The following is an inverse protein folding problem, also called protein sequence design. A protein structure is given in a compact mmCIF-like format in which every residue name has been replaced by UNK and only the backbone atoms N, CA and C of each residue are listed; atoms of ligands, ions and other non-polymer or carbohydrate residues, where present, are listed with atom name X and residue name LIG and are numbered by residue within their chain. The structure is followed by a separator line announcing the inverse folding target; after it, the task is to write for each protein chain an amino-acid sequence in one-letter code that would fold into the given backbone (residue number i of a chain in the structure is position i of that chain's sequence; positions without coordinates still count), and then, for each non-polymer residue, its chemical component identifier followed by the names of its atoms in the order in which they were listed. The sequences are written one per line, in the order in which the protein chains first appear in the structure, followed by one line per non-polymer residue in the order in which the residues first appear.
data_IF_295832112880
#
_entry.id   IF_295832112880
#
_cell.length_a   1.000
_cell.length_b   1.000
_cell.length_c   1.000
_cell.angle_alpha   90.00
_cell.angle_beta   90.00
_cell.angle_gamma   90.00
#
_symmetry.space_group_name_H-M   'P 1'
#
loop_
_entity.id
_entity.type
_entity.pdbx_description
1 polymer ?
#
# COMPACT_ATOMS: atom_id res chain seq x y z
N UNK A 1 -26.35 15.72 -1.00
CA UNK A 1 -24.99 16.18 -1.51
C UNK A 1 -24.06 16.17 -0.83
N UNK A 2 -23.23 14.96 -0.22
CA UNK A 2 -22.09 14.21 0.65
C UNK A 2 -21.82 13.40 -0.25
N UNK A 3 -20.11 13.26 -0.25
CA UNK A 3 -19.12 14.48 0.38
C UNK A 3 -18.12 13.62 -0.60
N UNK A 4 -17.15 14.52 -1.48
CA UNK A 4 -15.76 14.55 -2.00
C UNK A 4 -14.85 14.62 -0.60
N UNK A 5 -15.03 14.83 0.29
CA UNK A 5 -14.21 15.00 1.40
C UNK A 5 -14.09 14.36 2.14
N UNK A 6 -15.14 13.00 2.42
CA UNK A 6 -14.51 12.02 3.27
C UNK A 6 -13.31 10.82 2.81
N UNK A 7 -12.64 11.01 1.49
CA UNK A 7 -12.23 9.99 0.82
C UNK A 7 -10.29 10.50 0.89
N UNK A 8 -10.24 11.61 1.20
CA UNK A 8 -9.12 12.13 1.14
C UNK A 8 -7.96 12.36 2.57
N UNK A 9 -9.56 11.65 3.37
CA UNK A 9 -9.17 11.90 5.07
C UNK A 9 -7.93 10.48 5.42
N UNK A 10 -7.49 9.59 4.89
CA UNK A 10 -6.86 8.21 5.21
C UNK A 10 -5.42 8.77 4.54
N UNK A 11 -5.65 9.57 3.66
CA UNK A 11 -3.68 10.08 3.25
C UNK A 11 -3.67 11.00 4.17
N UNK A 12 -4.50 11.93 4.49
CA UNK A 12 -3.99 12.95 5.46
C UNK A 12 -3.90 12.32 6.87
N UNK A 13 -4.74 11.63 7.67
CA UNK A 13 -4.65 10.53 8.15
C UNK A 13 -2.79 10.20 8.74
N UNK A 14 -2.35 9.14 7.93
CA UNK A 14 -0.65 8.88 7.93
C UNK A 14 -0.15 10.43 8.20
N UNK A 15 -0.64 11.23 7.10
CA UNK A 15 0.37 12.69 7.08
C UNK A 15 0.01 13.42 8.52
N UNK A 16 -0.71 13.51 9.29
CA UNK A 16 -1.39 14.65 10.02
C UNK A 16 -1.04 13.45 11.33
N UNK A 17 -1.55 12.50 11.44
CA UNK A 17 -0.81 11.59 12.81
C UNK A 17 0.75 11.44 13.03
N UNK A 18 1.82 11.96 11.37
CA UNK A 18 3.15 11.97 11.31
C UNK A 18 3.45 13.57 11.81
N UNK A 19 2.73 14.67 11.72
CA UNK A 19 3.02 15.93 11.65
C UNK A 19 2.41 16.12 13.04
N UNK A 20 1.87 15.54 13.90
CA UNK A 20 0.78 15.82 15.51
C UNK A 20 1.45 14.50 16.68
N UNK A 21 1.81 13.55 15.95
CA UNK A 21 2.26 12.62 17.66
C UNK A 21 3.88 12.92 17.55
N UNK A 22 4.40 13.42 16.71
CA UNK A 22 6.07 13.75 17.09
C UNK A 22 6.98 12.77 16.68
N UNK A 23 6.62 11.69 15.60
CA UNK A 23 7.49 10.84 15.01
C UNK A 23 8.53 11.33 13.80
N UNK A 24 9.76 11.24 14.63
CA UNK A 24 10.70 11.89 13.61
C UNK A 24 10.84 10.90 12.95
N UNK A 25 10.58 11.30 11.37
CA UNK A 25 11.23 10.34 10.73
C UNK A 25 12.59 10.24 10.22
N UNK A 26 12.77 8.86 9.88
CA UNK A 26 14.20 8.63 10.10
C UNK A 26 14.51 9.22 8.59
N UNK A 27 15.31 10.51 8.65
CA UNK A 27 16.31 11.27 7.73
C UNK A 27 16.77 10.34 6.44
N UNK A 28 16.24 9.03 6.63
CA UNK A 28 17.00 8.08 5.36
C UNK A 28 16.33 8.11 3.98
N UNK A 29 17.15 8.27 2.87
CA UNK A 29 16.39 8.66 1.52
C UNK A 29 16.02 6.91 1.14
N UNK A 30 14.88 6.38 1.63
CA UNK A 30 14.63 4.99 1.38
C UNK A 30 12.98 5.48 1.00
N UNK A 31 12.16 4.86 -0.03
CA UNK A 31 11.21 4.59 -0.21
C UNK A 31 10.56 3.66 0.54
N UNK A 32 9.26 4.03 0.95
CA UNK A 32 8.03 3.93 1.76
C UNK A 32 6.92 3.96 1.31
N UNK A 33 6.21 2.72 1.51
CA UNK A 33 4.64 2.95 1.00
C UNK A 33 3.78 2.37 2.70
N UNK A 34 2.53 2.73 1.77
CA UNK A 34 1.35 2.53 2.96
C UNK A 34 0.28 1.72 2.20
N UNK A 35 -0.55 1.02 2.13
CA UNK A 35 -1.90 0.37 1.42
C UNK A 35 -2.48 0.39 2.51
N UNK A 36 -4.20 1.04 2.01
CA UNK A 36 -4.98 0.84 2.61
C UNK A 36 -6.57 0.27 2.14
N UNK A 37 -7.32 0.08 2.51
CA UNK A 37 -8.77 -0.69 1.52
C UNK A 37 -9.94 0.17 2.55
N UNK A 38 -10.56 0.90 1.84
CA UNK A 38 -12.12 1.17 2.24
C UNK A 38 -12.96 -0.50 2.07
N UNK A 39 -13.53 -1.14 2.99
CA UNK A 39 -14.59 -2.34 2.11
C UNK A 39 -15.44 -1.73 2.32
N UNK A 40 -16.53 -2.09 1.29
CA UNK A 40 -17.79 -1.52 0.46
C UNK A 40 -17.99 -0.30 0.73
N UNK A 41 -16.88 0.91 0.77
CA UNK A 41 -16.93 2.31 1.19
C UNK A 41 -17.99 3.30 0.27
N UNK A 42 -18.58 2.67 -0.73
CA UNK A 42 -19.73 3.20 -1.58
C UNK A 42 -20.98 2.47 -0.79
N UNK A 43 -21.51 3.58 -0.21
CA UNK A 43 -22.61 3.43 0.21
C UNK A 43 -23.60 3.09 -0.41
N UNK A 44 -23.70 3.27 -1.98
CA UNK A 44 -25.24 3.32 -2.83
C UNK A 44 -24.57 2.19 -3.75
N UNK A 45 -23.50 2.01 -3.94
CA UNK A 45 -22.84 0.86 -5.13
C UNK A 45 -22.52 -0.49 -4.39
N UNK A 46 -22.26 -0.59 -3.43
CA UNK A 46 -21.19 -1.64 -2.62
C UNK A 46 -20.10 -2.18 -3.44
N UNK A 47 -19.14 -0.89 -3.78
CA UNK A 47 -17.67 -0.79 -3.99
C UNK A 47 -16.64 -0.29 -3.11
N UNK A 48 -15.75 -1.23 -2.91
CA UNK A 48 -14.72 -1.19 -1.87
C UNK A 48 -13.59 -0.17 -2.84
N UNK A 49 -12.82 0.42 -1.49
CA UNK A 49 -12.16 1.88 -2.74
C UNK A 49 -10.00 1.25 -2.14
N UNK A 50 -9.58 1.32 -2.78
CA UNK A 50 -8.14 0.90 -2.67
C UNK A 50 -7.62 2.72 -2.28
N UNK A 51 -6.47 2.75 -1.28
CA UNK A 51 -5.52 3.79 -1.06
C UNK A 51 -3.76 3.22 -1.16
N UNK A 52 -3.24 3.84 -2.09
CA UNK A 52 -2.01 3.72 -1.26
C UNK A 52 -0.72 5.34 -1.20
N UNK A 53 -0.14 5.42 -0.43
CA UNK A 53 0.88 6.86 -0.75
C UNK A 53 2.13 6.24 -0.41
N UNK A 54 2.73 6.56 -1.19
CA UNK A 54 4.78 6.09 -0.91
C UNK A 54 5.42 7.55 -0.62
N UNK A 55 6.16 7.55 -0.10
CA UNK A 55 6.80 8.51 0.87
C UNK A 55 8.70 8.41 0.48
N UNK A 56 9.26 9.42 0.01
CA UNK A 56 10.85 9.63 -0.02
C UNK A 56 10.86 10.66 0.52
N UNK A 57 11.98 10.39 1.34
CA UNK A 57 12.56 11.55 1.98
C UNK A 57 11.14 12.36 3.15
N UNK A 58 10.76 12.00 3.51
CA UNK A 58 9.71 11.94 4.42
C UNK A 58 8.42 13.05 3.56
N UNK A 59 8.39 13.11 1.94
CA UNK A 59 7.92 13.97 1.47
C UNK A 59 7.06 12.39 0.12
N UNK A 60 5.77 12.91 0.47
CA UNK A 60 4.66 11.84 -0.72
C UNK A 60 5.42 12.20 -1.81
N UNK A 61 5.57 11.21 -2.81
CA UNK A 61 5.69 11.24 -3.79
C UNK A 61 4.76 10.26 -5.29
N UNK A 62 3.81 9.81 -4.59
CA UNK A 62 2.89 9.28 -5.07
C UNK A 62 1.85 8.88 -4.63
N UNK A 63 0.98 8.95 -4.79
CA UNK A 63 -0.47 8.69 -3.77
C UNK A 63 -1.72 7.97 -5.19
N UNK A 64 -2.37 7.22 -4.58
CA UNK A 64 -3.47 6.80 -5.24
C UNK A 64 -4.80 7.04 -4.33
N UNK A 65 -6.50 7.02 -4.61
CA UNK A 65 -7.30 6.60 -4.08
C UNK A 65 -8.67 6.21 -4.62
N UNK A 66 -8.87 5.25 -5.42
CA UNK A 66 -9.70 4.92 -6.24
C UNK A 66 -10.76 3.43 -6.20
N UNK A 67 -11.63 3.56 -6.72
CA UNK A 67 -12.71 2.67 -6.35
C UNK A 67 -12.43 1.21 -6.76
N UNK A 68 -12.61 0.27 -6.48
CA UNK A 68 -12.00 -0.92 -7.41
C UNK A 68 -13.38 -1.13 -8.05
N UNK A 69 -12.40 -2.15 -9.36
CA UNK A 69 -13.02 -2.10 -10.43
C UNK A 69 -13.25 -3.63 -10.01
N UNK A 70 -13.29 -4.38 -9.07
CA UNK A 70 -13.48 -5.65 -8.69
C UNK A 70 -14.09 -5.97 -7.80
N UNK A 71 -15.33 -6.64 -7.48
CA UNK A 71 -16.37 -6.81 -6.28
C UNK A 71 -15.14 -7.02 -5.36
N UNK A 72 -14.96 -6.74 -4.15
CA UNK A 72 -13.84 -7.16 -2.90
C UNK A 72 -14.93 -8.64 -2.41
N UNK A 73 -15.02 -9.43 -2.31
CA UNK A 73 -16.38 -10.20 -1.34
C UNK A 73 -15.69 -10.17 0.14
N UNK A 74 -14.48 -9.61 0.43
CA UNK A 74 -14.35 -9.25 2.13
C UNK A 74 -13.60 -7.81 2.01
N UNK A 75 -13.53 -7.59 3.54
CA UNK A 75 -12.34 -6.41 3.42
C UNK A 75 -10.92 -7.16 3.46
N UNK A 76 -10.99 -8.45 3.83
CA UNK A 76 -8.77 -8.71 3.37
C UNK A 76 -9.04 -8.55 2.03
N UNK A 77 -10.31 -9.19 1.27
CA UNK A 77 -10.21 -9.32 -0.40
C UNK A 77 -9.69 -7.91 -0.43
N UNK A 78 -10.80 -7.12 -0.45
CA UNK A 78 -9.68 -5.37 -0.65
C UNK A 78 -8.95 -5.43 -0.67
N UNK A 79 -8.11 -5.21 0.75
CA UNK A 79 -6.84 -5.35 1.14
C UNK A 79 -5.82 -5.73 0.38
N UNK A 80 -5.70 -7.17 -0.09
CA UNK A 80 -4.91 -7.52 -0.79
C UNK A 80 -5.23 -7.12 -2.37
N UNK A 81 -6.45 -6.57 -2.95
CA UNK A 81 -6.40 -5.61 -4.25
C UNK A 81 -5.85 -4.21 -4.18
N UNK A 82 -5.75 -3.52 -3.27
CA UNK A 82 -4.94 -2.31 -2.81
C UNK A 82 -3.51 -2.81 -2.71
N UNK A 83 -3.08 -3.37 -1.91
CA UNK A 83 -1.42 -3.83 -1.41
C UNK A 83 -0.92 -4.56 -2.99
N UNK A 84 -1.80 -5.59 -4.07
CA UNK A 84 -1.12 -5.20 -5.41
C UNK A 84 -1.33 -4.44 -5.90
N UNK A 85 -1.87 -3.69 -5.89
CA UNK A 85 -1.67 -2.43 -6.46
C UNK A 85 -0.77 -1.31 -6.15
N UNK A 86 -0.33 -1.37 -4.68
CA UNK A 86 0.56 -0.54 -4.22
C UNK A 86 2.07 -1.09 -4.79
N UNK A 87 1.94 -2.88 -4.68
CA UNK A 87 2.97 -3.84 -5.18
C UNK A 87 3.78 -3.22 -6.44
N UNK A 88 2.67 -2.66 -7.46
CA UNK A 88 3.11 -2.75 -8.76
C UNK A 88 3.45 -1.08 -8.92
N UNK A 89 2.79 -0.53 -7.99
CA UNK A 89 3.48 1.24 -8.18
C UNK A 89 4.62 1.30 -7.80
N UNK A 90 5.01 0.59 -6.29
CA UNK A 90 6.40 0.42 -5.92
C UNK A 90 7.43 -0.09 -6.90
N UNK A 91 7.53 -1.20 -7.56
CA UNK A 91 8.06 -1.63 -8.54
C UNK A 91 8.55 -0.35 -9.49
N UNK A 92 7.72 0.40 -10.04
CA UNK A 92 7.86 1.18 -11.54
C UNK A 92 8.90 2.30 -10.64
N UNK A 93 7.64 3.01 -9.20
CA UNK A 93 8.65 4.05 -8.28
C UNK A 93 10.35 3.83 -8.51
N UNK A 94 10.19 2.62 -7.91
CA UNK A 94 12.29 2.35 -7.76
C UNK A 94 12.43 2.38 -8.98
N UNK A 95 11.98 1.45 -10.04
CA UNK A 95 12.85 1.88 -11.69
C UNK A 95 13.08 3.90 -12.01
N UNK A 96 12.13 4.17 -11.60
CA UNK A 96 11.72 5.92 -11.92
C UNK A 96 13.03 6.40 -11.08
N UNK A 97 13.11 6.43 -9.99
CA UNK A 97 14.06 6.99 -9.04
C UNK A 97 15.25 6.80 -9.35
N UNK A 98 15.55 5.38 -9.34
CA UNK A 98 16.74 4.74 -10.17
C UNK A 98 17.11 5.16 -11.26
N UNK A 99 16.25 5.52 -12.38
CA UNK A 99 16.62 6.38 -13.74
C UNK A 99 16.79 7.57 -13.54
N UNK A 100 16.26 8.59 -12.87
CA UNK A 100 16.50 9.97 -12.12
C UNK A 100 17.78 10.25 -11.76
N UNK A 101 18.22 9.14 -10.58
CA UNK A 101 19.85 9.32 -9.77
C UNK A 101 20.38 9.22 -11.10
N UNK A 102 20.53 8.28 -11.94
CA UNK A 102 21.63 7.93 -12.47
C UNK A 102 21.45 8.66 -13.49
N UNK A 103 21.02 9.45 -14.33
CA UNK A 103 20.58 10.73 -14.93
C UNK A 103 21.33 11.72 -14.77
N UNK A 104 20.79 12.05 -13.34
CA UNK A 104 21.45 13.25 -12.57
C UNK A 104 22.77 13.03 -11.78
N UNK A 105 23.53 12.10 -11.69
CA UNK A 105 24.95 11.96 -11.28
C UNK A 105 24.93 11.70 -10.08
N UNK A 106 23.49 11.33 -9.19
CA UNK A 106 22.96 11.65 -7.72
C UNK A 106 23.36 10.26 -7.04
N UNK A 107 23.58 9.93 -6.00
CA UNK A 107 24.25 8.47 -5.78
C UNK A 107 22.65 7.39 -5.32
N UNK A 108 23.20 5.91 -5.80
CA UNK A 108 22.08 5.23 -5.69
C UNK A 108 21.36 4.99 -4.72
N UNK A 109 20.01 4.87 -4.58
CA UNK A 109 19.32 4.46 -3.51
C UNK A 109 19.62 3.40 -3.01
N UNK A 110 19.28 3.21 -1.68
CA UNK A 110 19.34 1.46 -1.01
C UNK A 110 18.73 0.76 -1.91
N UNK A 111 19.79 -0.21 -2.14
CA UNK A 111 19.12 -1.44 -2.89
C UNK A 111 18.42 -2.16 -1.62
N UNK A 112 18.13 -2.02 -0.37
CA UNK A 112 17.16 -2.57 0.22
C UNK A 112 15.31 -2.67 -0.31
N UNK A 113 14.92 -3.82 0.06
CA UNK A 113 13.33 -4.19 0.15
C UNK A 113 12.54 -2.48 0.26
N UNK A 114 11.75 -2.27 0.01
CA UNK A 114 11.14 -0.70 -0.10
C UNK A 114 9.78 -1.43 0.79
N UNK A 115 9.50 -0.77 2.17
CA UNK A 115 8.73 -1.20 3.31
C UNK A 115 7.65 -0.70 2.73
N UNK A 116 6.54 -1.52 2.44
CA UNK A 116 5.24 -1.08 2.40
C UNK A 116 4.33 -1.57 4.02
N UNK A 117 3.53 -0.44 4.39
CA UNK A 117 2.80 -0.56 5.69
C UNK A 117 1.51 -1.12 5.23
N UNK A 118 1.21 -2.07 6.41
CA UNK A 118 -0.50 -2.28 5.84
C UNK A 118 -0.80 -2.74 7.30
N UNK A 119 -2.39 -2.34 7.52
CA UNK A 119 -2.62 -2.44 8.90
C UNK A 119 -3.77 -3.90 9.49
N UNK A 120 -4.15 -4.95 8.10
CA UNK A 120 -4.58 -6.20 8.25
C UNK A 120 -4.02 -7.05 8.38
N UNK A 121 -3.61 -7.28 9.41
CA UNK A 121 -3.04 -9.11 9.95
C UNK A 121 -3.62 -10.00 9.04
N UNK A 122 -4.60 -10.21 9.03
CA UNK A 122 -4.73 -11.40 7.61
C UNK A 122 -4.42 -10.86 6.10
N UNK A 123 -4.36 -10.18 6.12
CA UNK A 123 -3.97 -9.24 4.84
C UNK A 123 -2.19 -9.82 4.93
N UNK A 124 -1.57 -9.21 5.64
CA UNK A 124 -0.22 -9.70 5.69
C UNK A 124 0.59 -11.06 5.70
N UNK A 125 -0.40 -11.79 6.83
CA UNK A 125 -0.23 -13.46 7.03
C UNK A 125 -0.49 -14.36 5.79
N UNK A 126 -1.51 -13.74 4.70
CA UNK A 126 -1.87 -14.46 3.18
C UNK A 126 -0.69 -14.11 2.76
N UNK A 127 -0.38 -12.69 2.91
CA UNK A 127 1.01 -12.45 1.99
C UNK A 127 2.11 -13.00 2.23
N UNK A 128 2.86 -13.20 3.47
CA UNK A 128 3.80 -13.71 4.01
C UNK A 128 3.81 -15.43 3.33
N UNK A 129 2.70 -16.01 3.43
CA UNK A 129 2.63 -17.57 2.55
C UNK A 129 2.21 -17.32 1.36
N UNK A 130 2.36 -16.61 0.58
CA UNK A 130 1.63 -16.57 -0.61
C UNK A 130 0.14 -16.68 -0.98
N UNK A 131 -0.10 -17.32 -2.23
CA UNK A 131 -1.59 -17.70 -2.71
C UNK A 131 -1.73 -19.43 -1.92
N UNK A 132 -2.22 -19.79 -1.09
CA UNK A 132 -2.65 -21.16 -0.57
C UNK A 132 -4.22 -21.21 -1.27
N UNK A 133 -4.42 -22.24 -2.07
CA UNK A 133 -6.13 -22.45 -2.11
C UNK A 133 -7.08 -23.87 -1.18
N UNK A 134 -7.53 -22.90 -0.64
CA UNK A 134 -8.21 -23.37 0.36
C UNK A 134 -9.90 -22.23 0.21
N UNK A 135 -10.60 -22.85 1.22
CA UNK A 135 -12.10 -22.67 1.00
C UNK A 135 -12.72 -21.07 1.11
N UNK A 136 -11.06 -20.65 2.29
CA UNK A 136 -11.56 -19.06 1.93
C UNK A 136 -10.68 -17.95 0.81
N UNK A 137 -9.58 -18.33 0.05
CA UNK A 137 -9.59 -18.38 -0.79
C UNK A 137 -9.36 -18.35 -2.31
N UNK A 138 -10.49 -19.51 -2.83
CA UNK A 138 -9.91 -20.03 -3.95
C UNK A 138 -11.44 -19.69 -4.37
N UNK A 139 -12.10 -17.88 -3.98
CA UNK A 139 -12.78 -17.19 -4.96
C UNK A 139 -11.55 -15.59 -4.90
N UNK A 140 -10.51 -15.74 -4.85
CA UNK A 140 -9.74 -14.43 -4.73
C UNK A 140 -8.79 -15.36 -5.95
N UNK A 141 -8.41 -14.01 -7.13
CA UNK A 141 -7.58 -14.42 -8.31
C UNK A 141 -6.26 -14.49 -7.50
N UNK A 142 -5.37 -15.39 -7.62
CA UNK A 142 -3.60 -15.96 -7.67
C UNK A 142 -2.88 -14.44 -8.13
N UNK A 143 -3.52 -13.45 -8.92
CA UNK A 143 -2.54 -12.56 -8.96
C UNK A 143 -2.61 -11.65 -8.31
N UNK A 144 -3.77 -11.27 -6.68
CA UNK A 144 -3.56 -10.27 -6.04
C UNK A 144 -2.08 -10.93 -4.74
N UNK A 145 -2.12 -12.04 -4.94
CA UNK A 145 -0.85 -12.84 -3.83
C UNK A 145 0.34 -12.18 -5.03
N UNK A 146 0.70 -11.44 -5.85
CA UNK A 146 2.12 -11.08 -6.17
C UNK A 146 3.00 -10.11 -5.62
N UNK A 147 2.21 -9.54 -4.65
CA UNK A 147 3.36 -8.85 -3.77
C UNK A 147 4.37 -9.72 -2.78
N UNK A 148 3.38 -11.24 -2.27
CA UNK A 148 4.53 -12.29 -2.22
C UNK A 148 5.71 -12.59 -3.46
N UNK A 149 5.53 -12.74 -4.02
CA UNK A 149 6.87 -12.68 -5.44
C UNK A 149 8.01 -11.78 -5.21
N UNK A 150 7.49 -10.42 -4.85
CA UNK A 150 8.03 -9.20 -4.60
C UNK A 150 8.84 -9.18 -3.24
N UNK A 151 8.02 -9.91 -2.34
CA UNK A 151 8.78 -10.00 -1.16
C UNK A 151 9.44 -11.08 -1.08
N UNK A 152 9.60 -12.46 -1.84
CA UNK A 152 10.70 -13.45 -1.96
C UNK A 152 11.74 -13.05 -2.64
N UNK A 153 11.58 -11.98 -4.10
CA UNK A 153 12.60 -11.30 -4.33
C UNK A 153 13.46 -10.04 -3.73
N UNK A 154 12.99 -9.51 -2.13
CA UNK A 154 13.77 -8.84 -1.71
C UNK A 154 13.54 -7.35 -2.38
N UNK A 155 12.28 -7.30 -2.98
CA UNK A 155 12.31 -5.79 -3.94
C UNK A 155 11.19 -5.14 -2.72
N UNK A 156 10.58 -6.28 -1.92
CA UNK A 156 9.21 -5.00 -0.85
C UNK A 156 9.37 -6.00 0.49
N UNK A 157 9.01 -5.34 1.56
CA UNK A 157 8.49 -6.17 2.49
C UNK A 157 7.83 -5.43 3.17
N UNK A 158 6.27 -6.24 3.16
CA UNK A 158 5.19 -5.80 3.88
C UNK A 158 5.32 -6.27 5.38
N UNK A 159 5.12 -4.87 6.29
CA UNK A 159 4.95 -4.75 7.72
C UNK A 159 4.17 -4.24 8.15
N UNK A 160 3.44 -4.83 9.38
CA UNK A 160 2.20 -4.53 9.81
C UNK A 160 2.56 -3.00 10.39
N UNK A 161 1.21 -2.19 10.46
CA UNK A 161 1.39 -1.26 11.77
C UNK A 161 -0.02 -1.12 12.21
N UNK A 162 0.21 -0.78 13.82
CA UNK A 162 -0.98 -0.89 14.53
C UNK A 162 -1.93 0.14 13.88
N UNK A 163 -3.29 -0.73 13.50
CA UNK A 163 -4.34 0.13 13.14
C UNK A 163 -4.92 1.61 14.29
N UNK A 164 -4.88 2.90 13.38
CA UNK A 164 -5.74 3.76 14.08
C UNK A 164 -6.75 3.73 14.16
N UNK A 165 -7.57 3.02 15.15
CA UNK A 165 -8.75 3.32 15.50
C UNK A 165 -9.23 4.59 15.77
N UNK A 166 -10.41 5.29 15.37
CA UNK A 166 -11.15 6.57 15.37
C UNK A 166 -12.33 5.93 16.34
#
# INVERSE_FOLDING_TARGET
MVSNTFYVIQVEQVTWDYILNGMRMPKQQNLVGYSDAGYLSDPHKAISQSGYVFMYGGTAISWRSTKQTLVATSSNHAELIALYEAGRECVWLRSLIHYVCESCGLESIEKSATVIHEDNAACIAQIKDGYIKGDRTKHISPKFFSTHELQVEGKVDVKQIPSVRT
#
